data_IF_467837029264
#
_entry.id   IF_467837029264
#
_cell.length_a   1.000
_cell.length_b   1.000
_cell.length_c   1.000
_cell.angle_alpha   90.00
_cell.angle_beta   90.00
_cell.angle_gamma   90.00
#
_symmetry.space_group_name_H-M   'P 1'
#
loop_
_entity.id
_entity.type
_entity.pdbx_description
1 polymer ?
#
# COMPACT_ATOMS: atom_id res chain seq x y z
N UNK A 1 -8.82 -18.27 -8.56
CA UNK A 1 -8.28 -17.25 -7.94
C UNK A 1 -8.56 -16.67 -9.53
N UNK A 2 -8.49 -17.54 -10.62
CA UNK A 2 -8.93 -17.13 -12.19
C UNK A 2 -10.32 -16.45 -11.97
N UNK A 3 -11.41 -16.95 -11.15
CA UNK A 3 -12.89 -16.73 -11.33
C UNK A 3 -12.81 -15.46 -10.32
N UNK A 4 -11.93 -14.83 -9.93
CA UNK A 4 -12.23 -13.53 -8.57
C UNK A 4 -11.33 -12.88 -10.08
N UNK A 5 -10.19 -13.09 -11.04
CA UNK A 5 -9.90 -12.17 -11.82
C UNK A 5 -10.68 -11.86 -13.15
N UNK A 6 -11.53 -12.87 -13.04
CA UNK A 6 -13.02 -12.90 -14.51
C UNK A 6 -13.70 -11.63 -13.89
N UNK A 7 -14.03 -12.17 -12.37
CA UNK A 7 -14.87 -11.03 -12.17
C UNK A 7 -14.38 -9.38 -11.75
N UNK A 8 -13.13 -8.74 -11.29
CA UNK A 8 -12.30 -7.80 -11.75
C UNK A 8 -12.53 -7.28 -13.09
N UNK A 9 -11.57 -8.25 -14.16
CA UNK A 9 -11.69 -7.93 -15.56
C UNK A 9 -13.33 -7.66 -15.97
N UNK A 10 -14.23 -8.24 -15.78
CA UNK A 10 -15.70 -7.83 -16.30
C UNK A 10 -15.64 -6.60 -15.62
N UNK A 11 -15.74 -6.05 -14.55
CA UNK A 11 -15.96 -5.09 -14.02
C UNK A 11 -15.27 -3.91 -14.25
N UNK A 12 -13.85 -4.14 -14.71
CA UNK A 12 -12.88 -3.00 -15.30
C UNK A 12 -13.54 -2.34 -16.39
N UNK A 13 -13.71 -3.87 -17.46
CA UNK A 13 -14.31 -3.42 -18.73
C UNK A 13 -15.77 -2.49 -18.81
N UNK A 14 -16.46 -3.05 -17.81
CA UNK A 14 -17.74 -2.26 -17.33
C UNK A 14 -18.08 -0.57 -17.19
N UNK A 15 -16.75 -0.24 -16.10
CA UNK A 15 -16.41 1.41 -15.95
C UNK A 15 -15.83 1.89 -16.88
N UNK A 16 -15.34 1.28 -18.22
CA UNK A 16 -14.21 1.74 -19.03
C UNK A 16 -13.09 2.11 -18.59
N UNK A 17 -12.07 0.80 -17.14
CA UNK A 17 -11.17 0.78 -16.60
C UNK A 17 -10.07 0.20 -17.50
N UNK A 18 -9.60 0.64 -19.07
CA UNK A 18 -8.78 0.30 -19.76
C UNK A 18 -7.32 1.27 -20.07
N UNK A 19 -6.74 0.18 -20.45
CA UNK A 19 -5.33 0.81 -20.67
C UNK A 19 -5.47 1.31 -23.05
N UNK A 20 -4.38 1.86 -23.16
CA UNK A 20 -4.32 2.49 -24.70
C UNK A 20 -4.54 0.81 -25.50
N UNK A 21 -3.93 -0.17 -24.85
CA UNK A 21 -4.03 -1.56 -25.41
C UNK A 21 -5.44 -2.15 -25.39
N UNK A 22 -6.68 -1.89 -24.81
CA UNK A 22 -7.27 -2.27 -24.31
C UNK A 22 -7.58 -3.29 -23.30
N UNK A 23 -6.08 -3.18 -22.40
CA UNK A 23 -5.94 -4.59 -21.17
C UNK A 23 -6.85 -3.47 -19.62
N UNK A 24 -7.44 -4.30 -19.36
CA UNK A 24 -8.34 -3.84 -18.03
C UNK A 24 -7.33 -3.51 -16.89
N UNK A 25 -7.78 -2.53 -16.41
CA UNK A 25 -7.08 -1.97 -14.84
C UNK A 25 -7.96 -2.03 -13.89
N UNK A 26 -7.18 -2.38 -12.67
CA UNK A 26 -7.92 -2.75 -11.18
C UNK A 26 -7.40 -2.09 -10.18
N UNK A 27 -7.51 -1.08 -9.51
CA UNK A 27 -7.24 -1.14 -7.92
C UNK A 27 -6.79 -2.53 -6.87
N UNK A 28 -6.40 -2.52 -6.69
CA UNK A 28 -5.48 -3.40 -5.14
C UNK A 28 -5.02 -3.11 -4.41
N UNK A 29 -5.32 -4.22 -3.16
CA UNK A 29 -4.62 -4.16 -1.87
C UNK A 29 -3.69 -5.33 -1.50
N UNK A 30 -2.53 -4.99 -0.90
CA UNK A 30 -1.88 -6.49 -0.56
C UNK A 30 -1.31 -6.14 0.34
N UNK A 31 -1.09 -6.94 1.43
CA UNK A 31 -0.18 -7.19 2.84
C UNK A 31 0.26 -8.49 3.23
N UNK A 32 1.11 -8.98 3.83
CA UNK A 32 1.84 -10.68 4.73
C UNK A 32 1.78 -10.45 5.91
N UNK A 33 1.65 -11.61 5.74
CA UNK A 33 1.72 -11.98 7.34
C UNK A 33 2.76 -13.16 7.86
N UNK A 34 3.65 -12.96 8.80
CA UNK A 34 4.80 -13.58 9.05
C UNK A 34 3.99 -14.90 9.95
N UNK A 35 4.63 -16.17 10.12
CA UNK A 35 4.37 -17.10 10.73
C UNK A 35 4.71 -17.33 12.23
N UNK A 36 5.02 -16.13 12.82
CA UNK A 36 5.35 -15.32 14.14
C UNK A 36 4.85 -14.31 14.84
N UNK A 37 4.60 -13.96 15.46
CA UNK A 37 4.29 -12.77 16.09
C UNK A 37 5.54 -11.84 16.53
N UNK A 38 5.60 -10.68 15.52
CA UNK A 38 6.73 -9.20 15.87
C UNK A 38 5.79 -8.78 16.70
N UNK A 39 6.47 -8.69 18.16
CA UNK A 39 6.23 -7.22 18.80
C UNK A 39 7.02 -6.32 18.67
N UNK A 40 7.62 -5.50 17.47
CA UNK A 40 8.11 -4.69 17.29
C UNK A 40 9.46 -4.85 17.37
N UNK A 41 10.01 -6.02 18.18
CA UNK A 41 11.86 -6.15 18.44
C UNK A 41 12.30 -7.06 17.76
N UNK A 42 11.60 -8.34 17.47
CA UNK A 42 11.68 -9.39 16.70
C UNK A 42 11.25 -9.99 15.37
N UNK A 43 11.82 -9.54 14.30
CA UNK A 43 11.73 -9.51 12.72
C UNK A 43 12.02 -11.48 12.25
N UNK A 44 12.75 -12.01 13.31
CA UNK A 44 13.29 -13.22 12.92
C UNK A 44 12.26 -14.52 12.51
N UNK A 45 11.43 -14.03 12.06
CA UNK A 45 10.50 -15.51 11.45
C UNK A 45 10.71 -16.23 10.59
N UNK A 46 10.52 -17.41 10.37
CA UNK A 46 11.19 -18.58 9.20
C UNK A 46 10.25 -18.29 8.18
N UNK A 47 8.88 -17.82 8.25
CA UNK A 47 8.45 -18.10 7.36
C UNK A 47 7.10 -16.80 7.22
N UNK A 48 6.83 -15.92 6.21
CA UNK A 48 5.80 -15.46 5.72
C UNK A 48 4.79 -15.60 4.62
N UNK A 49 3.71 -14.89 4.43
CA UNK A 49 2.43 -15.66 3.54
C UNK A 49 2.05 -13.54 3.18
N UNK A 50 1.79 -13.79 1.96
CA UNK A 50 1.54 -12.53 1.20
C UNK A 50 0.32 -12.42 0.41
N UNK A 51 -0.62 -11.51 0.25
CA UNK A 51 -1.43 -11.91 -0.67
C UNK A 51 -1.77 -10.44 -1.41
N UNK A 52 -2.29 -10.40 -2.31
CA UNK A 52 -2.97 -9.05 -3.14
C UNK A 52 -4.46 -10.01 -3.30
N UNK A 53 -5.27 -8.85 -3.45
CA UNK A 53 -7.07 -9.07 -3.50
C UNK A 53 -7.27 -7.87 -4.06
N UNK A 54 -7.99 -8.14 -5.19
CA UNK A 54 -9.12 -7.11 -6.13
C UNK A 54 -9.83 -6.53 -4.89
N UNK A 55 -10.50 -5.46 -5.37
CA UNK A 55 -11.06 -4.32 -4.47
C UNK A 55 -12.67 -4.31 -4.55
N UNK A 56 -13.08 -4.85 -5.70
CA UNK A 56 -14.02 -5.05 -6.49
C UNK A 56 -14.91 -6.25 -5.89
N UNK A 57 -14.40 -7.36 -6.29
CA UNK A 57 -14.61 -8.84 -6.05
C UNK A 57 -14.52 -9.07 -4.31
N UNK A 58 -13.62 -8.50 -3.73
CA UNK A 58 -12.78 -8.43 -2.43
C UNK A 58 -12.41 -10.31 -2.19
N UNK A 59 -11.64 -10.67 -3.42
CA UNK A 59 -11.30 -12.03 -3.20
C UNK A 59 -9.82 -11.63 -3.41
N UNK A 60 -8.84 -12.96 -2.75
CA UNK A 60 -7.63 -12.81 -3.43
C UNK A 60 -7.21 -13.22 -4.62
N UNK A 61 -6.84 -12.78 -5.31
CA UNK A 61 -5.71 -13.05 -6.79
C UNK A 61 -4.94 -13.09 -6.85
N UNK A 62 -3.98 -13.31 -6.16
CA UNK A 62 -2.63 -14.07 -5.74
C UNK A 62 -2.17 -14.09 -4.41
N UNK A 63 -0.94 -15.32 -4.47
CA UNK A 63 -0.94 -15.23 -2.82
C UNK A 63 0.61 -15.83 -3.02
N UNK A 64 1.42 -15.63 -2.43
CA UNK A 64 2.73 -16.48 -2.44
C UNK A 64 3.17 -16.51 -0.55
N UNK A 65 4.46 -17.52 -0.57
CA UNK A 65 4.85 -18.28 0.31
C UNK A 65 5.69 -18.07 0.50
N UNK A 66 6.79 -17.66 1.26
CA UNK A 66 8.78 -17.21 1.45
C UNK A 66 9.02 -17.56 2.77
N UNK A 67 9.69 -19.04 2.81
CA UNK A 67 10.36 -19.72 3.79
C UNK A 67 12.04 -19.45 3.75
N UNK A 68 12.42 -19.24 4.87
CA UNK A 68 14.01 -19.25 4.98
C UNK A 68 14.63 -20.63 5.20
N UNK A 69 14.03 -21.52 5.45
CA UNK A 69 14.08 -23.12 6.33
C UNK A 69 13.13 -24.28 5.44
N UNK A 70 13.68 -24.74 4.92
CA UNK A 70 13.58 -26.54 5.33
C UNK A 70 13.82 -27.44 6.14
N UNK A 71 12.97 -28.61 6.84
CA UNK A 71 13.65 -28.98 7.65
C UNK A 71 14.90 -30.30 7.42
N UNK A 72 14.35 -30.86 5.83
CA UNK A 72 15.27 -31.64 5.67
C UNK A 72 16.65 -31.55 5.72
N UNK A 73 17.28 -30.00 4.40
CA UNK A 73 18.30 -29.44 4.65
C UNK A 73 18.46 -29.16 5.60
N UNK A 74 17.84 -28.47 6.92
CA UNK A 74 18.63 -28.11 7.93
C UNK A 74 18.92 -29.40 8.84
N UNK A 75 18.28 -30.72 8.65
CA UNK A 75 18.88 -31.61 9.13
C UNK A 75 20.17 -32.40 8.90
N UNK A 76 20.28 -32.34 7.65
CA UNK A 76 21.20 -32.69 6.83
C UNK A 76 22.70 -31.76 7.06
N UNK A 77 22.50 -30.47 6.71
CA UNK A 77 23.65 -29.59 6.92
C UNK A 77 24.01 -29.65 8.51
N UNK A 78 23.19 -30.11 9.77
CA UNK A 78 23.48 -30.06 10.93
C UNK A 78 24.16 -31.75 11.23
N UNK A 79 24.03 -32.25 9.99
CA UNK A 79 25.00 -33.54 10.61
C UNK A 79 26.52 -33.62 9.27
N UNK A 80 26.22 -32.53 8.87
CA UNK A 80 27.48 -32.39 7.56
C UNK A 80 27.80 -33.08 6.66
N UNK A 81 26.20 -33.64 6.32
CA UNK A 81 25.88 -34.25 5.14
C UNK A 81 25.08 -33.38 3.63
N UNK A 82 24.95 -33.78 2.77
CA UNK A 82 24.23 -33.74 1.45
C UNK A 82 23.04 -34.02 2.10
N UNK A 83 21.63 -32.87 1.95
CA UNK A 83 20.43 -33.39 1.62
C UNK A 83 19.95 -34.50 0.81
N UNK A 84 19.14 -35.18 0.86
CA UNK A 84 18.73 -36.36 0.40
C UNK A 84 17.66 -35.23 -0.50
N UNK A 85 17.47 -36.25 -1.53
CA UNK A 85 16.38 -35.48 -2.93
C UNK A 85 15.11 -35.29 -2.14
N UNK A 86 14.34 -34.59 -2.02
CA UNK A 86 13.37 -33.86 -2.16
C UNK A 86 12.91 -32.70 -2.64
N UNK A 87 11.46 -32.50 -2.17
CA UNK A 87 10.62 -31.51 -2.56
C UNK A 87 11.16 -30.25 -1.35
N UNK A 88 12.41 -29.10 -1.66
CA UNK A 88 12.65 -28.01 -0.82
C UNK A 88 11.58 -27.04 -0.78
N UNK A 89 11.40 -26.61 0.24
CA UNK A 89 10.54 -25.48 0.76
C UNK A 89 11.29 -24.26 1.04
N UNK A 90 12.02 -24.00 1.21
CA UNK A 90 13.10 -22.90 1.29
C UNK A 90 13.35 -22.12 -0.20
N UNK A 91 12.51 -20.99 -0.80
CA UNK A 91 12.85 -20.36 -1.40
C UNK A 91 12.82 -19.11 -1.23
N UNK A 92 13.26 -18.28 -0.09
CA UNK A 92 13.67 -17.06 0.34
C UNK A 92 14.90 -17.27 1.51
N UNK A 93 16.17 -16.12 1.23
CA UNK A 93 17.21 -16.09 1.18
C UNK A 93 17.05 -14.34 1.80
N UNK A 94 17.17 -13.60 3.07
CA UNK A 94 16.76 -12.59 3.43
C UNK A 94 16.17 -12.65 4.62
N UNK A 95 16.01 -10.89 4.49
CA UNK A 95 15.56 -10.62 6.24
C UNK A 95 13.87 -10.52 6.26
N UNK A 96 13.00 -11.00 6.94
CA UNK A 96 12.19 -11.68 6.98
C UNK A 96 11.21 -10.57 6.80
N UNK A 97 11.41 -9.01 6.54
CA UNK A 97 10.59 -7.74 6.52
C UNK A 97 10.75 -7.80 4.64
N UNK A 98 11.75 -8.45 4.29
CA UNK A 98 11.71 -8.43 2.30
C UNK A 98 11.12 -9.65 2.23
N UNK A 99 9.97 -10.50 3.11
CA UNK A 99 9.13 -11.69 2.25
C UNK A 99 8.15 -10.81 1.97
N UNK A 100 7.60 -9.74 2.22
CA UNK A 100 6.17 -9.29 1.62
C UNK A 100 6.81 -8.43 0.13
N UNK A 101 7.52 -7.30 0.17
CA UNK A 101 7.95 -7.14 -1.44
C UNK A 101 8.22 -8.45 -2.14
N UNK A 102 8.76 -9.15 -2.02
CA UNK A 102 8.68 -10.30 -2.83
C UNK A 102 7.53 -11.04 -3.68
N UNK A 103 7.35 -11.47 -2.38
CA UNK A 103 5.31 -11.88 -2.19
C UNK A 103 4.65 -10.97 -3.27
N UNK A 104 4.36 -9.58 -2.72
CA UNK A 104 3.64 -8.63 -3.74
C UNK A 104 4.05 -8.31 -4.96
N UNK A 105 5.74 -8.04 -5.21
CA UNK A 105 6.46 -7.79 -6.54
C UNK A 105 6.17 -9.19 -7.64
N UNK A 106 6.53 -10.42 -7.01
CA UNK A 106 5.99 -11.45 -8.23
C UNK A 106 4.17 -11.72 -8.15
N UNK A 107 3.46 -11.25 -7.34
CA UNK A 107 1.85 -11.18 -8.30
C UNK A 107 1.60 -9.76 -9.00
N UNK A 108 2.34 -8.86 -8.54
CA UNK A 108 2.03 -7.95 -9.62
C UNK A 108 2.71 -8.00 -10.92
N UNK A 109 4.02 -9.22 -11.14
CA UNK A 109 4.89 -9.51 -12.54
C UNK A 109 4.09 -10.44 -13.19
N UNK A 110 3.38 -11.34 -12.51
CA UNK A 110 2.09 -12.86 -12.93
C UNK A 110 1.02 -11.91 -13.47
N UNK A 111 0.52 -11.09 -13.17
CA UNK A 111 -0.90 -10.60 -13.27
C UNK A 111 -1.51 -10.59 -14.89
N UNK A 112 -0.53 -10.17 -15.31
CA UNK A 112 -1.13 -10.59 -16.95
C UNK A 112 -0.90 -11.49 -17.23
N UNK A 113 -0.12 -12.61 -17.13
CA UNK A 113 -0.66 -14.30 -17.47
C UNK A 113 -1.39 -15.08 -16.44
N UNK A 114 -1.79 -14.60 -14.67
CA UNK A 114 -2.70 -15.12 -14.49
C UNK A 114 -4.01 -14.98 -14.72
N UNK A 115 -3.91 -13.63 -15.33
CA UNK A 115 -5.68 -13.26 -15.07
C UNK A 115 -5.64 -11.94 -16.33
N UNK A 116 -4.98 -11.78 -16.99
CA UNK A 116 -4.90 -10.31 -17.90
C UNK A 116 -5.26 -9.55 -17.39
N UNK A 117 -4.76 -9.03 -16.25
CA UNK A 117 -5.29 -7.62 -15.21
C UNK A 117 -4.08 -6.49 -15.01
N UNK A 118 -3.97 -5.45 -15.71
CA UNK A 118 -3.16 -4.38 -14.68
C UNK A 118 -3.28 -3.82 -13.75
N UNK A 119 -2.69 -4.26 -12.33
CA UNK A 119 -2.92 -3.74 -11.20
C UNK A 119 -2.36 -2.36 -10.85
N UNK A 120 -3.39 -1.54 -11.49
CA UNK A 120 -3.20 0.28 -11.70
C UNK A 120 -2.99 1.00 -10.53
N UNK A 121 -3.50 0.58 -9.31
CA UNK A 121 -3.04 1.37 -8.18
C UNK A 121 -3.04 0.04 -6.52
N UNK A 122 -1.72 0.78 -5.82
CA UNK A 122 -1.86 -0.48 -4.78
C UNK A 122 -1.90 0.20 -3.11
N UNK A 123 -3.00 -0.41 -2.85
CA UNK A 123 -3.98 0.47 -1.81
C UNK A 123 -3.00 -0.63 -0.56
N UNK A 124 -1.70 -0.03 0.39
CA UNK A 124 -0.78 -0.64 1.01
C UNK A 124 -1.63 0.02 2.56
N UNK A 125 -0.30 -0.34 3.58
CA UNK A 125 -0.11 0.73 4.60
C UNK A 125 1.23 1.26 4.29
N UNK A 126 1.90 2.08 5.28
CA UNK A 126 2.74 2.81 5.45
C UNK A 126 4.37 2.72 4.46
N UNK A 127 4.20 1.37 4.49
CA UNK A 127 5.76 0.85 4.27
C UNK A 127 6.23 0.95 3.26
N UNK A 128 7.32 1.72 2.82
CA UNK A 128 7.97 2.18 1.37
C UNK A 128 8.34 1.07 0.57
N UNK A 129 9.26 0.27 1.15
CA UNK A 129 10.11 -0.94 0.76
C UNK A 129 9.01 -1.65 -0.37
N UNK A 130 7.91 -1.74 0.33
CA UNK A 130 7.06 -2.68 -1.24
C UNK A 130 6.76 -2.06 -2.35
N UNK A 131 6.43 -0.89 -1.63
CA UNK A 131 5.89 0.21 -3.27
C UNK A 131 7.26 0.40 -3.56
N UNK A 132 8.19 0.34 -3.25
CA UNK A 132 9.99 1.01 -4.01
C UNK A 132 9.77 -0.50 -4.91
N UNK A 133 10.11 -1.72 -4.09
CA UNK A 133 9.78 -3.06 -5.14
C UNK A 133 9.12 -3.65 -6.34
N UNK A 134 7.70 -2.92 -6.06
CA UNK A 134 6.89 -2.91 -7.23
C UNK A 134 7.48 -1.48 -8.43
N UNK A 135 7.46 -0.33 -8.08
CA UNK A 135 7.71 0.78 -8.94
C UNK A 135 9.37 0.52 -9.63
N UNK A 136 10.36 -0.16 -8.97
CA UNK A 136 11.38 -0.60 -9.09
C UNK A 136 11.66 -1.73 -10.85
N UNK A 137 10.56 -2.60 -10.25
CA UNK A 137 10.67 -3.70 -10.98
C UNK A 137 9.55 -3.83 -12.20
N UNK A 138 8.96 -2.47 -12.51
CA UNK A 138 8.23 -2.07 -13.65
C UNK A 138 7.22 -3.49 -13.64
N UNK A 139 6.24 -3.62 -13.93
CA UNK A 139 5.66 -4.97 -13.79
C UNK A 139 5.09 -4.76 -15.08
N UNK A 140 4.47 -3.59 -15.88
CA UNK A 140 3.80 -3.26 -16.76
C UNK A 140 4.84 -1.82 -17.54
N UNK A 141 4.83 -2.11 -18.94
CA UNK A 141 5.25 -1.45 -19.63
C UNK A 141 4.66 0.22 -19.75
N UNK A 142 3.47 0.08 -19.86
CA UNK A 142 2.94 1.46 -20.26
C UNK A 142 1.96 2.00 -18.79
N UNK A 143 2.45 1.47 -17.80
CA UNK A 143 1.46 1.77 -16.57
C UNK A 143 2.82 1.99 -15.08
N UNK A 144 2.74 2.94 -14.76
CA UNK A 144 3.15 3.45 -13.14
C UNK A 144 1.67 2.77 -12.10
N UNK A 145 2.10 1.94 -11.49
CA UNK A 145 1.90 1.75 -10.33
C UNK A 145 1.29 2.80 -9.56
N UNK A 146 0.42 3.68 -9.34
CA UNK A 146 0.20 4.33 -8.18
C UNK A 146 0.09 3.90 -6.47
N UNK A 147 0.53 4.51 -5.72
CA UNK A 147 0.37 4.05 -4.23
C UNK A 147 -1.17 4.52 -4.18
N UNK A 148 -1.64 3.64 -2.82
CA UNK A 148 -2.84 4.93 -1.97
C UNK A 148 -2.61 4.28 -0.93
N UNK A 149 -2.83 5.13 0.46
CA UNK A 149 -2.13 5.33 1.55
C UNK A 149 -3.65 4.87 2.11
N UNK A 150 -3.67 3.20 3.18
CA UNK A 150 -4.76 3.13 3.90
C UNK A 150 -4.70 4.56 4.70
N UNK A 151 -6.09 4.81 4.97
CA UNK A 151 -7.01 5.72 5.48
C UNK A 151 -6.58 5.43 6.87
N UNK A 152 -7.08 3.57 7.72
CA UNK A 152 -6.57 3.47 9.08
C UNK A 152 -5.62 3.82 9.62
N UNK A 153 -4.37 3.39 8.53
CA UNK A 153 -2.78 3.27 8.94
C UNK A 153 -2.96 5.18 9.37
N UNK A 154 -2.61 5.57 8.33
CA UNK A 154 -2.43 7.19 8.53
C UNK A 154 -3.27 7.85 9.42
N UNK A 155 -4.29 7.75 10.08
CA UNK A 155 -5.13 8.22 10.92
C UNK A 155 -4.46 7.49 12.24
N UNK A 156 -4.29 6.42 12.16
CA UNK A 156 -3.70 5.57 13.70
C UNK A 156 -2.44 6.12 13.90
N UNK A 157 -1.38 6.51 13.04
CA UNK A 157 -0.22 6.73 12.94
C UNK A 157 -0.34 8.47 13.50
N UNK A 158 -0.83 9.42 12.73
CA UNK A 158 -1.47 11.00 13.36
C UNK A 158 -1.87 10.81 15.15
N UNK A 159 -2.83 9.45 15.21
CA UNK A 159 -3.09 9.88 16.69
C UNK A 159 -2.09 9.40 17.65
N UNK A 160 -1.00 8.05 17.16
CA UNK A 160 0.18 7.67 18.15
C UNK A 160 1.19 9.29 18.23
N UNK A 161 1.06 10.02 17.31
CA UNK A 161 2.22 11.14 17.43
C UNK A 161 1.33 12.02 18.01
N UNK A 162 -0.06 12.45 18.29
CA UNK A 162 -0.60 13.29 18.79
C UNK A 162 -0.52 12.83 20.39
N UNK A 163 -0.84 11.68 20.74
CA UNK A 163 -0.20 10.81 22.20
C UNK A 163 1.05 11.29 22.53
N UNK A 164 2.05 10.98 21.69
CA UNK A 164 3.25 10.93 22.11
C UNK A 164 3.71 12.58 22.49
N UNK A 165 3.65 13.51 21.89
CA UNK A 165 3.39 15.30 22.42
C UNK A 165 2.64 14.94 23.43
N UNK A 166 1.46 14.48 23.88
CA UNK A 166 0.22 14.42 25.20
C UNK A 166 1.32 13.86 26.49
N UNK A 167 2.34 12.80 25.99
CA UNK A 167 2.68 12.04 26.44
C UNK A 167 4.54 12.62 27.11
N UNK A 168 4.85 13.47 26.30
CA UNK A 168 6.08 14.36 26.60
C UNK A 168 6.60 15.53 27.34
N UNK A 169 6.56 14.60 29.10
CA UNK A 169 6.47 16.06 30.04
C UNK A 169 7.34 16.99 29.75
N UNK A 170 8.41 17.30 29.25
CA UNK A 170 8.48 18.72 28.59
C UNK A 170 7.60 19.95 28.85
N UNK A 171 5.72 19.83 28.28
CA UNK A 171 4.82 20.11 28.73
C UNK A 171 3.91 20.48 29.24
N UNK A 172 3.40 21.83 30.19
CA UNK A 172 2.23 21.85 30.68
C UNK A 172 1.38 21.18 30.90
N UNK A 173 1.19 20.81 32.57
CA UNK A 173 -0.19 19.34 32.35
C UNK A 173 -1.33 19.90 32.00
N UNK A 174 -1.52 21.06 31.80
CA UNK A 174 -2.81 21.68 31.20
C UNK A 174 -3.00 21.44 29.54
N UNK A 175 -2.06 21.81 29.18
CA UNK A 175 -1.97 21.45 27.82
C UNK A 175 -1.97 20.10 27.20
N UNK A 176 -1.09 18.75 28.32
CA UNK A 176 -1.05 17.62 28.27
C UNK A 176 -2.24 16.90 28.16
N UNK A 177 -3.02 17.70 28.82
CA UNK A 177 -4.69 16.91 29.51
C UNK A 177 -5.12 17.39 28.38
N UNK A 178 -5.89 18.72 27.68
CA UNK A 178 -6.52 18.96 26.75
C UNK A 178 -5.85 18.62 25.36
N UNK A 179 -4.88 17.97 25.13
CA UNK A 179 -4.71 17.11 23.86
C UNK A 179 -4.90 15.90 23.87
N UNK A 180 -4.60 15.44 25.25
CA UNK A 180 -4.75 13.85 25.40
C UNK A 180 -6.71 13.17 25.60
N UNK A 181 -7.39 14.74 26.36
CA UNK A 181 -8.73 14.21 26.21
C UNK A 181 -9.43 14.46 24.25
N UNK A 182 -8.77 15.41 23.45
CA UNK A 182 -9.42 15.73 22.34
C UNK A 182 -8.62 15.41 21.17
N UNK A 183 -7.76 14.33 21.24
CA UNK A 183 -7.07 13.90 19.61
C UNK A 183 -7.81 12.76 19.40
N UNK A 184 -8.74 12.16 19.78
CA UNK A 184 -9.70 11.41 19.55
C UNK A 184 -10.94 12.02 18.45
N UNK A 185 -11.43 13.16 18.71
CA UNK A 185 -12.33 14.65 18.27
C UNK A 185 -11.29 14.68 17.00
N UNK A 186 -10.08 15.05 16.91
CA UNK A 186 -9.26 15.55 15.72
C UNK A 186 -9.32 14.69 14.74
N UNK A 187 -9.18 13.37 14.72
CA UNK A 187 -9.32 11.63 13.90
C UNK A 187 -10.87 11.86 13.77
N UNK A 188 -11.97 11.83 14.30
CA UNK A 188 -13.58 11.81 14.23
C UNK A 188 -13.85 13.15 12.67
N UNK A 189 -13.03 13.93 13.39
CA UNK A 189 -13.44 15.26 12.46
C UNK A 189 -12.79 15.12 10.70
N UNK A 190 -11.48 14.65 10.71
CA UNK A 190 -10.82 14.18 9.58
C UNK A 190 -11.61 12.93 8.86
N UNK A 191 -12.37 12.28 9.96
CA UNK A 191 -13.17 11.13 9.01
C UNK A 191 -14.26 11.48 8.45
N UNK A 192 -15.18 12.31 9.21
CA UNK A 192 -15.68 12.63 8.98
C UNK A 192 -15.88 14.24 7.74
N UNK A 193 -15.12 14.58 7.86
CA UNK A 193 -14.43 15.51 6.37
C UNK A 193 -14.52 14.77 5.39
N UNK A 194 -13.66 13.42 5.58
CA UNK A 194 -13.62 12.53 4.18
C UNK A 194 -14.15 11.74 3.95
N UNK A 195 -15.76 11.45 4.87
CA UNK A 195 -16.90 10.77 4.38
C UNK A 195 -17.77 12.07 2.93
N UNK A 196 -17.87 13.43 3.81
CA UNK A 196 -18.64 14.31 3.40
C UNK A 196 -18.28 14.30 1.99
N UNK A 197 -16.44 14.52 1.67
CA UNK A 197 -16.26 14.78 0.18
C UNK A 197 -16.29 13.91 -1.02
N UNK A 198 -15.86 12.53 -0.40
CA UNK A 198 -16.24 10.84 -0.70
C UNK A 198 -17.65 11.18 -1.41
N UNK A 199 -18.69 11.42 -0.79
CA UNK A 199 -20.01 11.49 -1.21
C UNK A 199 -20.27 12.22 -2.31
N UNK A 200 -19.84 13.61 -2.68
CA UNK A 200 -19.86 14.31 -3.22
C UNK A 200 -19.84 14.22 -4.93
N UNK A 201 -20.77 13.46 -5.95
CA UNK A 201 -19.76 13.15 -7.07
C UNK A 201 -19.94 14.37 -8.36
N UNK A 202 -20.51 15.99 -7.60
CA UNK A 202 -20.41 16.74 -8.93
C UNK A 202 -19.23 17.69 -8.80
N UNK A 203 -18.14 16.88 -7.81
CA UNK A 203 -17.07 18.14 -7.78
C UNK A 203 -15.90 17.17 -7.65
N UNK A 204 -14.39 17.24 -8.90
CA UNK A 204 -13.57 16.84 -9.42
C UNK A 204 -12.88 16.02 -7.97
N UNK A 205 -11.90 15.20 -8.58
CA UNK A 205 -11.10 14.90 -7.27
C UNK A 205 -10.09 15.62 -7.19
N UNK A 206 -9.58 16.37 -7.96
CA UNK A 206 -8.42 17.67 -7.21
C UNK A 206 -9.24 18.71 -6.27
N UNK A 207 -10.31 19.17 -6.30
CA UNK A 207 -11.26 19.86 -5.55
C UNK A 207 -11.12 19.19 -4.48
N UNK A 208 -12.08 17.90 -4.13
CA UNK A 208 -11.76 17.22 -3.29
C UNK A 208 -11.20 16.66 -2.36
N UNK A 209 -9.52 16.72 -3.01
CA UNK A 209 -8.61 16.69 -2.22
C UNK A 209 -8.28 17.95 -1.77
N UNK A 210 -8.02 19.17 -2.46
CA UNK A 210 -7.57 20.32 -1.79
C UNK A 210 -8.40 21.01 -0.71
N UNK A 211 -10.21 20.76 -0.66
CA UNK A 211 -10.84 20.73 0.72
C UNK A 211 -10.67 19.67 1.35
N UNK A 212 -10.15 18.97 1.52
CA UNK A 212 -9.89 17.53 2.74
C UNK A 212 -8.29 18.28 3.34
N UNK A 213 -7.96 18.38 2.43
CA UNK A 213 -6.70 18.91 2.78
C UNK A 213 -6.60 20.23 3.58
N UNK A 214 -8.04 20.99 2.96
CA UNK A 214 -7.74 22.39 4.13
C UNK A 214 -8.67 22.06 5.13
N UNK A 215 -9.40 21.44 5.28
CA UNK A 215 -10.22 20.12 6.11
C UNK A 215 -8.80 20.10 7.46
N UNK A 216 -8.33 19.03 7.13
CA UNK A 216 -6.91 18.27 8.00
C UNK A 216 -6.25 19.51 8.82
N UNK A 217 -5.93 20.64 8.16
CA UNK A 217 -5.68 21.66 8.80
C UNK A 217 -6.05 22.29 9.78
N UNK A 218 -7.71 22.61 9.17
CA UNK A 218 -8.57 23.49 9.95
C UNK A 218 -9.46 22.82 11.19
N UNK A 219 -9.26 21.32 10.82
CA UNK A 219 -9.76 20.40 12.01
C UNK A 219 -8.96 20.86 13.81
N UNK A 220 -7.48 20.65 13.63
CA UNK A 220 -7.05 20.89 15.34
C UNK A 220 -7.45 22.22 15.98
N UNK A 221 -7.81 23.50 14.97
CA UNK A 221 -8.44 24.68 15.01
C UNK A 221 -9.69 24.77 15.88
N UNK A 222 -10.65 24.25 14.69
CA UNK A 222 -11.87 23.79 14.78
C UNK A 222 -11.88 23.43 16.85
N UNK A 223 -10.95 22.37 16.98
CA UNK A 223 -11.34 21.17 18.32
C UNK A 223 -10.55 21.82 19.23
N UNK A 224 -9.93 22.97 19.43
CA UNK A 224 -9.92 23.83 20.46
C UNK A 224 -9.80 25.48 20.36
N UNK A 225 -11.11 25.62 19.76
CA UNK A 225 -12.17 26.65 19.47
C UNK A 225 -12.00 27.67 18.55
N UNK A 226 -10.88 27.58 17.84
CA UNK A 226 -10.55 28.71 16.92
C UNK A 226 -11.63 27.80 15.57
N UNK A 227 -12.84 28.78 15.04
CA UNK A 227 -13.77 28.61 14.55
C UNK A 227 -13.35 29.90 13.16
N UNK A 228 -12.28 30.38 13.05
CA UNK A 228 -12.25 31.78 11.58
C UNK A 228 -12.14 30.70 10.37
N UNK A 229 -11.67 29.70 9.89
CA UNK A 229 -11.68 29.44 8.86
C UNK A 229 -12.34 27.63 8.77
N UNK A 230 -13.69 27.73 9.88
CA UNK A 230 -14.54 26.79 9.95
C UNK A 230 -15.26 26.81 8.42
N UNK A 231 -15.61 26.18 7.75
CA UNK A 231 -16.61 25.48 6.91
C UNK A 231 -18.00 25.65 7.69
N UNK A 232 -19.12 25.86 6.73
CA UNK A 232 -20.79 25.70 7.14
C UNK A 232 -21.15 24.45 7.45
N UNK A 233 -20.99 23.50 6.82
CA UNK A 233 -21.29 22.02 6.67
C UNK A 233 -20.69 21.58 8.31
N UNK A 234 -19.64 22.06 8.97
CA UNK A 234 -18.45 21.78 9.40
C UNK A 234 -18.86 21.87 11.26
N UNK A 235 -18.96 23.27 10.91
CA UNK A 235 -18.75 24.46 12.28
C UNK A 235 -20.42 25.08 12.03
N UNK A 236 -21.12 24.83 13.14
CA UNK A 236 -22.70 25.76 13.25
C UNK A 236 -22.79 26.52 14.33
N UNK A 237 -23.06 27.67 13.81
CA UNK A 237 -23.09 28.83 15.09
C UNK A 237 -22.95 28.42 16.86
N UNK A 238 -23.83 27.32 16.48
CA UNK A 238 -24.11 26.90 18.13
C UNK A 238 -22.99 26.02 18.96
N UNK A 239 -21.77 25.85 17.67
CA UNK A 239 -20.95 25.25 18.57
C UNK A 239 -20.06 26.20 18.50
N UNK A 240 -20.00 27.69 17.93
CA UNK A 240 -19.02 29.02 17.89
C UNK A 240 -19.08 29.40 19.03
N UNK A 241 -20.99 29.76 19.71
CA UNK A 241 -20.96 30.15 21.05
C UNK A 241 -20.80 29.34 22.34
N UNK A 242 -20.35 28.21 21.67
CA UNK A 242 -19.45 26.85 23.51
C UNK A 242 -18.23 27.07 23.44
N UNK A 243 -17.55 27.32 22.99
CA UNK A 243 -16.37 26.99 22.33
C UNK A 243 -15.58 28.04 22.97
N UNK A 244 -14.76 28.01 23.96
CA UNK A 244 -13.48 28.93 24.51
C UNK A 244 -12.37 28.57 23.83
N UNK A 245 -11.03 29.60 23.16
CA UNK A 245 -10.33 29.51 22.55
C UNK A 245 -8.84 29.19 23.03
N UNK A 246 -8.71 27.67 23.38
CA UNK A 246 -7.26 27.69 23.74
C UNK A 246 -6.29 27.53 22.60
N UNK A 247 -6.23 27.96 21.72
CA UNK A 247 -5.58 28.43 20.92
C UNK A 247 -4.18 29.09 20.90
N UNK A 248 -4.21 30.23 21.79
CA UNK A 248 -3.31 30.56 21.94
C UNK A 248 -3.01 30.65 23.38
N UNK A 249 -3.25 29.59 24.57
CA UNK A 249 -2.42 28.50 25.58
C UNK A 249 -1.85 27.76 24.89
N UNK A 250 -2.11 27.10 23.71
CA UNK A 250 -1.53 26.17 23.75
C UNK A 250 -0.17 26.32 22.65
N UNK A 251 -0.58 27.57 22.15
CA UNK A 251 0.35 27.98 21.23
C UNK A 251 1.56 28.55 22.24
N UNK A 252 1.40 29.30 23.09
CA UNK A 252 2.65 30.05 23.57
C UNK A 252 3.61 28.70 24.64
N UNK A 253 2.58 27.62 25.00
CA UNK A 253 3.00 26.31 25.31
C UNK A 253 4.40 25.65 24.31
N UNK A 254 4.08 25.88 22.78
CA UNK A 254 4.89 25.33 22.01
C UNK A 254 4.23 23.88 21.66
N UNK A 255 2.73 23.32 22.35
CA UNK A 255 2.01 22.83 22.14
C UNK A 255 1.55 22.24 20.52
N UNK A 256 1.24 23.23 20.67
CA UNK A 256 -0.09 23.63 18.79
C UNK A 256 0.86 23.58 18.06
N UNK A 257 2.27 24.04 17.60
CA UNK A 257 3.17 23.95 17.12
C UNK A 257 3.15 22.54 16.10
N UNK A 258 3.15 21.79 16.77
CA UNK A 258 3.49 20.69 16.97
C UNK A 258 2.28 19.85 16.54
N UNK A 259 1.10 20.21 16.72
CA UNK A 259 0.03 19.62 15.99
C UNK A 259 -0.41 20.31 15.02
N UNK A 260 0.04 21.45 14.45
CA UNK A 260 -0.13 21.99 13.31
C UNK A 260 0.56 21.35 12.13
N UNK A 261 2.35 20.87 12.45
CA UNK A 261 3.51 20.41 12.09
C UNK A 261 3.06 19.17 12.11
N UNK A 262 2.08 17.84 12.65
CA UNK A 262 1.53 16.82 12.67
C UNK A 262 0.28 17.09 11.38
N UNK A 263 -0.90 18.21 11.62
CA UNK A 263 -1.81 18.14 10.69
C UNK A 263 -1.08 18.79 9.06
N UNK A 264 0.01 19.52 8.90
CA UNK A 264 0.60 19.51 7.40
C UNK A 264 1.06 18.37 6.77
N UNK A 265 1.54 17.18 7.39
CA UNK A 265 2.07 16.28 7.48
C UNK A 265 1.25 15.54 7.25
N UNK A 266 0.10 15.13 7.86
CA UNK A 266 -1.18 14.94 7.35
C UNK A 266 -1.63 14.43 5.82
N UNK A 267 -1.84 16.32 5.64
CA UNK A 267 -2.94 16.83 4.40
C UNK A 267 -1.91 16.41 3.49
N UNK A 268 -0.72 16.51 3.37
CA UNK A 268 0.11 15.96 2.38
C UNK A 268 -0.20 14.57 1.46
N UNK A 269 -0.98 13.88 2.30
CA UNK A 269 -1.86 12.52 2.17
C UNK A 269 -3.53 12.39 1.83
N UNK A 270 -3.89 13.60 1.20
CA UNK A 270 -4.86 14.15 0.81
C UNK A 270 -5.60 13.28 -0.58
N UNK A 271 -4.59 13.13 -1.19
CA UNK A 271 -5.07 12.64 -2.29
C UNK A 271 -5.76 10.50 -2.01
N UNK A 272 -4.70 10.39 -1.01
CA UNK A 272 -5.40 8.92 0.05
C UNK A 272 -6.36 8.79 0.41
N UNK A 273 -6.67 10.25 0.98
CA UNK A 273 -8.09 10.67 2.06
C UNK A 273 -9.44 10.32 0.86
N UNK A 274 -9.02 11.25 -0.25
CA UNK A 274 -9.70 11.14 -1.52
C UNK A 274 -10.61 10.01 -1.56
N UNK A 275 -9.30 8.43 -1.97
CA UNK A 275 -9.75 7.20 -2.22
C UNK A 275 -10.36 6.59 -0.99
N UNK A 276 -10.42 7.13 0.14
CA UNK A 276 -11.30 6.51 1.38
C UNK A 276 -11.06 5.27 1.38
N UNK A 277 -9.90 4.49 1.01
CA UNK A 277 -9.86 3.27 1.08
C UNK A 277 -8.85 2.64 2.01
N UNK A 278 -8.76 1.01 1.96
CA UNK A 278 -8.53 0.84 3.51
C UNK A 278 -7.63 -0.82 3.03
N UNK A 279 -6.58 -1.29 3.79
CA UNK A 279 -6.23 -2.80 3.25
C UNK A 279 -6.87 -3.87 4.29
N UNK A 280 -7.83 -2.84 4.94
CA UNK A 280 -8.70 -4.04 5.81
C UNK A 280 -8.90 -5.80 4.99
N UNK A 281 -8.80 -5.51 3.72
CA UNK A 281 -9.48 -7.12 3.15
C UNK A 281 -8.56 -8.25 3.32
N UNK A 282 -6.99 -7.45 2.73
CA UNK A 282 -5.83 -8.60 2.88
C UNK A 282 -4.80 -8.81 4.65
N UNK A 283 -5.61 -7.84 5.62
CA UNK A 283 -5.80 -7.81 7.04
C UNK A 283 -6.75 -9.54 7.48
N UNK A 284 -7.83 -9.15 6.84
CA UNK A 284 -8.76 -10.17 6.71
C UNK A 284 -7.95 -11.28 6.52
N UNK A 285 -7.50 -11.52 5.37
CA UNK A 285 -6.91 -12.68 5.05
C UNK A 285 -5.83 -13.03 5.43
N UNK A 286 -5.27 -12.16 6.57
CA UNK A 286 -4.01 -12.31 7.31
C UNK A 286 -4.84 -13.10 8.62
N UNK A 287 -5.70 -12.64 8.76
CA UNK A 287 -6.26 -13.59 10.11
C UNK A 287 -7.20 -14.43 9.92
N UNK A 288 -7.42 -14.90 8.37
CA UNK A 288 -7.89 -16.19 7.94
C UNK A 288 -6.56 -17.14 8.24
N UNK A 289 -5.25 -16.83 7.59
CA UNK A 289 -3.93 -17.68 7.25
C UNK A 289 -3.72 -17.75 9.28
N UNK A 290 -3.75 -16.70 10.04
CA UNK A 290 -3.41 -16.86 11.53
C UNK A 290 -4.29 -17.94 12.29
N UNK A 291 -5.54 -18.11 11.70
CA UNK A 291 -6.24 -19.34 12.51
C UNK A 291 -6.10 -20.70 11.64
N UNK A 292 -5.81 -20.91 10.45
CA UNK A 292 -5.29 -22.07 9.65
C UNK A 292 -3.65 -22.50 10.36
N UNK A 293 -3.10 -21.62 11.01
CA UNK A 293 -1.59 -21.74 11.73
C UNK A 293 -1.89 -21.95 13.39
N UNK A 294 -3.46 -22.51 13.76
CA UNK A 294 -2.72 -22.68 14.97
C UNK A 294 -2.73 -21.32 15.79
N UNK A 295 -3.52 -19.80 15.67
CA UNK A 295 -3.17 -18.55 16.18
C UNK A 295 -1.66 -18.30 16.16
N UNK A 296 -0.74 -18.47 15.29
CA UNK A 296 0.30 -18.51 14.88
C UNK A 296 1.16 -18.79 16.44
N UNK A 297 0.53 -19.63 17.47
CA UNK A 297 1.25 -20.56 18.47
C UNK A 297 2.06 -21.75 18.10
N UNK A 298 1.80 -22.71 17.27
CA UNK A 298 2.53 -23.69 16.66
C UNK A 298 3.06 -23.76 15.49
N UNK A 299 4.54 -24.03 15.75
CA UNK A 299 5.44 -23.68 14.72
C UNK A 299 5.35 -24.46 13.02
N UNK A 300 4.65 -24.53 11.78
CA UNK A 300 4.48 -25.25 10.77
C UNK A 300 5.57 -24.89 9.97
N UNK A 301 6.07 -24.05 9.93
CA UNK A 301 7.26 -23.54 9.15
C UNK A 301 8.21 -24.26 8.77
N UNK A 302 8.36 -25.67 9.09
CA UNK A 302 9.41 -26.62 8.95
C UNK A 302 9.58 -27.69 7.82
N UNK A 303 8.16 -27.53 7.42
CA UNK A 303 7.80 -28.42 6.09
C UNK A 303 6.75 -27.60 5.47
N UNK A 304 5.76 -28.35 4.60
CA UNK A 304 5.11 -27.97 3.78
C UNK A 304 3.63 -27.29 4.06
N UNK A 305 3.26 -27.65 5.59
CA UNK A 305 2.45 -27.35 6.16
C UNK A 305 1.85 -25.97 6.07
N UNK A 306 3.04 -25.03 6.35
CA UNK A 306 2.80 -23.44 6.32
C UNK A 306 1.95 -23.22 5.24
N UNK A 307 2.60 -23.71 3.79
CA UNK A 307 2.40 -22.85 2.69
C UNK A 307 0.74 -24.07 2.58
N UNK A 308 0.75 -25.07 2.02
CA UNK A 308 -0.74 -25.64 2.47
C UNK A 308 -1.84 -24.97 3.07
N UNK A 309 -1.56 -24.56 4.68
CA UNK A 309 -2.79 -24.18 5.17
C UNK A 309 -3.07 -22.59 4.58
N UNK A 310 -1.65 -21.81 4.20
CA UNK A 310 -2.09 -20.21 3.41
C UNK A 310 -3.15 -20.80 2.45
N UNK A 311 -2.89 -21.71 1.74
CA UNK A 311 -3.40 -21.94 0.40
C UNK A 311 -5.25 -22.24 0.79
N UNK A 312 -5.21 -23.34 1.68
CA UNK A 312 -6.31 -23.62 2.39
C UNK A 312 -7.34 -22.36 3.25
N UNK A 313 -6.74 -20.87 3.50
CA UNK A 313 -6.88 -20.02 3.80
C UNK A 313 -7.23 -19.49 3.31
N UNK A 314 -7.05 -18.94 1.61
CA UNK A 314 -7.09 -18.72 0.49
C UNK A 314 -8.33 -18.93 -0.27
N UNK A 315 -8.67 -20.47 -0.33
CA UNK A 315 -10.02 -21.26 -0.53
C UNK A 315 -11.05 -20.66 0.45
N UNK A 316 -10.43 -20.70 1.83
CA UNK A 316 -11.71 -20.13 2.93
C UNK A 316 -11.73 -18.93 2.47
N UNK A 317 -11.11 -17.67 2.29
CA UNK A 317 -11.28 -16.79 1.80
C UNK A 317 -12.54 -16.62 0.65
N UNK A 318 -12.00 -17.44 -0.37
CA UNK A 318 -12.81 -16.92 -1.65
C UNK A 318 -13.89 -17.51 -2.06
N UNK A 319 -14.12 -18.91 -1.35
CA UNK A 319 -15.59 -19.96 -1.65
C UNK A 319 -16.01 -19.76 0.32
N UNK A 320 -15.52 -19.85 0.88
CA UNK A 320 -16.07 -19.87 2.27
C UNK A 320 -16.03 -21.82 2.60
N UNK A 321 -16.35 -22.36 1.74
CA UNK A 321 -16.37 -23.97 1.47
C UNK A 321 -14.94 -24.80 1.24
N UNK A 322 -14.03 -24.57 2.09
CA UNK A 322 -12.81 -25.10 2.16
C UNK A 322 -13.24 -27.15 1.84
N UNK A 323 -13.79 -27.53 2.22
CA UNK A 323 -13.72 -28.85 2.23
C UNK A 323 -14.52 -29.42 0.93
N UNK A 324 -15.51 -28.83 0.83
CA UNK A 324 -16.05 -28.85 -1.04
C UNK A 324 -15.35 -27.98 -2.16
N UNK A 325 -14.62 -27.22 -1.94
CA UNK A 325 -13.64 -27.29 -3.38
C UNK A 325 -12.68 -27.96 -3.34
N UNK A 326 -11.86 -28.70 -2.03
CA UNK A 326 -11.17 -29.53 -2.28
C UNK A 326 -11.27 -30.97 -2.37
N UNK A 327 -12.37 -31.43 -1.83
CA UNK A 327 -12.86 -32.71 -2.62
C UNK A 327 -13.06 -33.26 -4.22
N UNK A 328 -14.23 -31.81 -4.13
CA UNK A 328 -14.10 -31.75 -5.74
C UNK A 328 -13.03 -31.94 -6.37
N UNK A 329 -11.89 -30.67 -6.50
CA UNK A 329 -10.64 -30.81 -7.01
C UNK A 329 -9.55 -32.36 -7.02
N UNK A 330 -9.86 -33.27 -5.46
CA UNK A 330 -9.55 -34.18 -5.72
C UNK A 330 -9.82 -35.24 -6.16
N UNK A 331 -10.90 -35.59 -6.13
CA UNK A 331 -11.80 -36.90 -6.72
C UNK A 331 -12.53 -36.67 -7.63
N UNK A 332 -12.49 -35.81 -8.10
CA UNK A 332 -13.48 -35.19 -9.33
C UNK A 332 -15.13 -35.37 -9.05
N UNK A 333 -15.40 -35.58 -7.95
CA UNK A 333 -17.00 -36.11 -7.37
C UNK A 333 -17.07 -35.08 -6.33
N UNK A 334 -18.88 -35.07 -6.51
CA UNK A 334 -19.34 -34.02 -5.03
C UNK A 334 -19.02 -34.59 -3.66
N UNK A 335 -18.70 -33.83 -3.08
CA UNK A 335 -18.26 -33.67 -1.47
C UNK A 335 -19.92 -34.36 -1.00
N UNK A 336 -19.62 -34.73 0.39
CA UNK A 336 -20.88 -35.62 1.43
C UNK A 336 -21.88 -33.75 1.26
N UNK A 337 -23.19 -34.11 1.04
CA UNK A 337 -24.18 -33.29 0.92
C UNK A 337 -24.41 -32.80 2.38
N UNK A 338 -23.71 -33.38 3.43
CA UNK A 338 -24.25 -32.51 4.66
C UNK A 338 -22.63 -31.74 4.97
N UNK A 339 -21.61 -31.89 4.87
CA UNK A 339 -20.56 -31.09 4.24
C UNK A 339 -20.25 -29.99 3.35
N UNK A 340 -21.45 -29.61 2.43
CA UNK A 340 -21.58 -28.60 1.51
C UNK A 340 -22.74 -27.91 2.58
N UNK A 341 -23.61 -28.69 3.09
CA UNK A 341 -24.63 -28.46 4.29
C UNK A 341 -24.22 -27.40 5.10
N UNK A 342 -23.05 -28.04 5.83
CA UNK A 342 -22.48 -27.11 7.18
C UNK A 342 -22.10 -25.80 6.51
N UNK A 343 -20.63 -26.25 4.97
CA UNK A 343 -20.58 -24.97 4.85
C UNK A 343 -21.35 -23.93 4.36
N UNK A 344 -22.47 -24.03 3.57
CA UNK A 344 -23.34 -23.56 3.44
C UNK A 344 -24.35 -22.34 4.72
N UNK A 345 -24.35 -23.63 5.96
CA UNK A 345 -24.56 -22.81 7.03
C UNK A 345 -23.88 -21.90 7.50
N UNK A 346 -22.27 -22.07 7.47
CA UNK A 346 -21.33 -21.53 7.85
C UNK A 346 -21.59 -20.18 7.16
N UNK A 347 -21.46 -19.90 6.13
CA UNK A 347 -21.29 -18.93 4.97
C UNK A 347 -22.63 -17.93 5.22
N UNK A 348 -24.14 -18.30 5.31
CA UNK A 348 -24.67 -17.46 5.51
C UNK A 348 -24.73 -17.05 7.30
N UNK A 349 -24.18 -17.73 8.58
CA UNK A 349 -23.92 -17.02 9.53
C UNK A 349 -22.65 -15.86 9.61
N UNK A 350 -22.09 -16.47 8.30
CA UNK A 350 -20.75 -15.46 8.03
C UNK A 350 -21.22 -14.01 8.08
N UNK A 351 -22.45 -14.06 6.89
CA UNK A 351 -22.79 -12.98 6.32
C UNK A 351 -23.50 -12.08 7.24
N UNK A 352 -24.42 -13.13 8.23
CA UNK A 352 -25.37 -12.25 8.93
C UNK A 352 -24.46 -11.70 10.35
N UNK A 353 -23.30 -12.06 10.68
CA UNK A 353 -21.95 -11.81 11.51
C UNK A 353 -21.45 -10.23 10.87
N UNK A 354 -21.23 -10.47 9.73
CA UNK A 354 -20.53 -9.07 9.05
C UNK A 354 -22.08 -7.87 9.51
N UNK A 355 -22.61 -8.00 8.69
CA UNK A 355 -23.86 -7.06 8.86
C UNK A 355 -24.44 -6.51 10.73
N UNK A 356 -23.62 -7.74 11.50
CA UNK A 356 -23.50 -6.98 12.72
C UNK A 356 -22.56 -6.54 13.83
N UNK A 357 -21.50 -6.78 12.77
CA UNK A 357 -19.97 -6.40 13.15
C UNK A 357 -19.81 -4.74 13.01
N UNK A 358 -20.39 -4.07 11.86
CA UNK A 358 -20.09 -3.09 11.67
C UNK A 358 -20.22 -1.70 12.52
N UNK A 359 -21.44 -2.79 14.59
CA UNK A 359 -21.47 -1.40 15.32
C UNK A 359 -20.70 -1.28 16.36
N UNK A 360 -19.37 -1.98 16.65
CA UNK A 360 -18.65 -2.05 17.69
C UNK A 360 -17.11 -1.53 17.46
N UNK A 361 -16.39 -1.10 18.31
CA UNK A 361 -14.60 -0.82 17.76
C UNK A 361 -14.05 -1.00 19.28
N UNK A 362 -12.74 -1.17 19.44
CA UNK A 362 -11.60 -0.88 20.98
C UNK A 362 -10.43 -0.90 20.66
N UNK A 363 -9.75 -0.35 21.05
CA UNK A 363 -8.40 0.18 21.16
C UNK A 363 -7.36 -0.89 21.32
N UNK A 364 -5.86 -0.54 21.36
CA UNK A 364 -5.04 -0.40 22.42
C UNK A 364 -3.25 -0.09 21.82
N UNK A 365 -2.43 -0.16 22.07
CA UNK A 365 -0.94 0.38 22.32
C UNK A 365 0.11 -0.45 21.40
N UNK A 366 1.15 0.67 20.83
CA UNK A 366 2.15 0.15 20.83
C UNK A 366 4.14 -0.04 21.50
N UNK A 367 4.84 -0.38 20.76
CA UNK A 367 6.35 -0.25 20.93
C UNK A 367 7.26 -0.61 19.34
N UNK A 368 8.19 0.12 19.68
CA UNK A 368 8.95 -0.56 18.08
C UNK A 368 9.99 -1.23 17.84
N UNK A 369 11.20 -1.73 17.37
CA UNK A 369 11.67 -0.86 15.71
C UNK A 369 12.87 -2.32 15.24
N UNK A 370 13.59 -2.47 14.44
CA UNK A 370 13.70 -1.53 12.78
C UNK A 370 14.93 -2.89 12.13
N UNK A 371 14.88 -1.80 10.84
CA UNK A 371 15.98 -2.32 10.29
C UNK A 371 16.58 -3.68 9.40
N UNK A 372 17.80 -3.70 8.58
CA UNK A 372 18.81 -2.95 8.49
C UNK A 372 19.02 -3.12 6.54
N UNK A 373 19.98 -3.73 6.11
CA UNK A 373 20.96 -3.88 4.97
C UNK A 373 20.09 -4.19 3.69
N UNK A 374 20.72 -3.54 2.57
CA UNK A 374 20.14 -3.10 1.27
C UNK A 374 21.65 -2.68 0.36
N UNK A 375 21.66 -3.17 -0.72
CA UNK A 375 22.58 -2.40 -1.93
C UNK A 375 22.75 -3.41 -3.28
N UNK A 376 22.45 -2.48 -4.48
CA UNK A 376 23.27 -2.43 -5.91
C UNK A 376 23.51 -3.66 -6.62
N UNK A 377 24.08 -5.07 -5.66
CA UNK A 377 24.90 -5.76 -6.84
C UNK A 377 24.29 -6.29 -7.72
N UNK A 378 23.00 -6.22 -8.68
CA UNK A 378 21.75 -6.86 -9.88
C UNK A 378 22.10 -6.68 -11.18
N UNK A 379 22.59 -7.39 -11.77
CA UNK A 379 22.36 -7.11 -13.41
C UNK A 379 21.37 -7.63 -14.06
N UNK A 380 20.61 -7.58 -14.89
CA UNK A 380 19.87 -8.36 -15.58
C UNK A 380 20.63 -7.76 -17.28
N UNK A 381 20.04 -9.23 -18.10
CA UNK A 381 20.12 -9.50 -19.83
C UNK A 381 19.76 -8.44 -20.32
N UNK A 382 20.17 -8.03 -21.88
CA UNK A 382 19.61 -6.90 -22.85
C UNK A 382 19.18 -7.83 -23.58
N UNK A 383 18.59 -6.80 -24.35
CA UNK A 383 17.04 -7.22 -25.58
C UNK A 383 18.06 -7.14 -26.79
N UNK A 384 17.31 -7.73 -28.18
CA UNK A 384 17.88 -7.95 -29.52
C UNK A 384 17.97 -6.73 -30.17
N UNK A 385 19.03 -6.19 -30.73
CA UNK A 385 19.16 -5.67 -31.67
C UNK A 385 18.18 -4.68 -33.08
N UNK A 386 17.39 -5.75 -33.03
CA UNK A 386 16.58 -5.71 -34.46
C UNK A 386 15.17 -5.13 -33.79
N UNK A 387 15.13 -6.00 -32.69
CA UNK A 387 13.46 -5.77 -31.87
C UNK A 387 14.17 -4.07 -31.61
N UNK A 388 15.12 -3.68 -30.89
CA UNK A 388 15.58 -2.51 -30.11
C UNK A 388 14.99 -1.17 -31.24
N UNK A 389 15.58 -1.40 -32.77
CA UNK A 389 15.72 -0.36 -33.43
C UNK A 389 13.71 0.05 -33.70
N UNK A 390 12.70 -0.59 -33.68
CA UNK A 390 11.80 -0.85 -33.85
C UNK A 390 11.08 -0.44 -33.19
N UNK A 391 11.08 -1.16 -31.67
CA UNK A 391 10.84 -0.41 -30.60
C UNK A 391 11.41 1.21 -30.01
N UNK A 392 12.53 1.59 -30.69
CA UNK A 392 12.96 3.31 -30.45
C UNK A 392 12.40 4.06 -31.49
N UNK A 393 11.79 3.09 -32.73
CA UNK A 393 11.04 4.28 -33.72
C UNK A 393 9.77 4.63 -33.40
N UNK A 394 9.15 3.32 -32.90
CA UNK A 394 7.91 3.50 -32.24
C UNK A 394 7.65 4.31 -30.99
N UNK A 395 8.33 4.59 -30.18
CA UNK A 395 8.53 5.17 -29.18
C UNK A 395 8.48 7.07 -29.34
N UNK A 396 9.65 7.42 -30.64
CA UNK A 396 9.71 8.74 -30.77
C UNK A 396 8.36 9.14 -31.37
N UNK A 397 7.88 8.33 -32.43
CA UNK A 397 6.30 8.69 -32.45
C UNK A 397 5.93 8.93 -31.54
N UNK A 398 5.67 7.76 -30.60
CA UNK A 398 4.71 8.45 -29.48
C UNK A 398 5.11 9.21 -28.30
N UNK A 399 5.90 10.43 -28.33
CA UNK A 399 6.49 11.47 -28.78
C UNK A 399 5.98 12.81 -28.65
N UNK A 400 5.91 12.30 -30.19
CA UNK A 400 4.69 13.53 -30.49
C UNK A 400 3.70 14.00 -30.12
N UNK A 401 3.40 15.07 -29.48
CA UNK A 401 1.58 15.22 -28.82
C UNK A 401 1.84 16.96 -29.02
N UNK A 402 0.40 17.18 -29.15
CA UNK A 402 -0.41 18.18 -29.84
C UNK A 402 -0.41 19.44 -28.56
N UNK A 403 -0.80 20.52 -28.54
CA UNK A 403 -0.83 21.74 -27.69
C UNK A 403 -1.78 21.23 -26.47
N UNK A 404 -2.94 20.96 -26.96
CA UNK A 404 -4.04 20.74 -25.76
C UNK A 404 -3.49 19.50 -25.46
N UNK A 405 -2.98 18.05 -25.54
CA UNK A 405 -2.36 17.04 -24.94
C UNK A 405 -1.83 17.53 -23.32
N UNK A 406 -0.28 18.62 -23.99
CA UNK A 406 0.48 19.28 -22.98
C UNK A 406 -0.03 20.12 -21.42
N UNK A 407 -1.20 21.35 -22.01
CA UNK A 407 -1.75 21.47 -21.05
C UNK A 407 -2.54 20.99 -20.17
N UNK A 408 -3.25 19.74 -20.96
CA UNK A 408 -3.55 18.62 -19.95
C UNK A 408 -2.31 17.78 -18.98
N UNK A 409 -1.85 17.43 -19.86
CA UNK A 409 -0.47 17.22 -19.11
C UNK A 409 -0.11 17.56 -17.91
N UNK A 410 0.33 19.20 -17.80
CA UNK A 410 0.54 19.85 -17.20
C UNK A 410 -0.78 19.84 -15.57
N UNK A 411 -2.00 19.84 -15.96
CA UNK A 411 -3.13 20.14 -14.86
C UNK A 411 -2.78 18.56 -14.51
N UNK A 412 -3.10 17.22 -15.34
CA UNK A 412 -2.72 16.09 -14.68
C UNK A 412 -1.50 15.70 -13.75
N UNK A 413 -0.20 16.46 -13.86
CA UNK A 413 0.97 15.78 -13.02
C UNK A 413 0.90 16.61 -12.37
N UNK A 414 0.43 18.08 -11.94
CA UNK A 414 0.96 19.03 -10.47
C UNK A 414 1.28 18.58 -9.57
N UNK A 415 1.04 16.99 -9.03
CA UNK A 415 1.26 16.99 -7.99
C UNK A 415 3.05 16.54 -8.16
N UNK A 416 3.17 16.44 -9.24
CA UNK A 416 4.71 15.95 -9.43
C UNK A 416 5.37 14.84 -8.95
N UNK A 417 6.11 14.52 -8.11
CA UNK A 417 6.74 13.11 -7.65
C UNK A 417 5.98 12.26 -7.24
N UNK A 418 4.75 12.64 -6.76
CA UNK A 418 3.43 11.84 -6.30
C UNK A 418 2.27 11.72 -7.32
N UNK A 419 2.33 12.24 -8.53
CA UNK A 419 1.77 11.86 -9.29
C UNK A 419 2.18 10.66 -10.22
N UNK A 420 1.45 9.48 -10.41
CA UNK A 420 1.94 8.23 -10.97
C UNK A 420 2.28 8.67 -12.36
N UNK A 421 1.25 9.66 -12.98
CA UNK A 421 1.26 9.93 -14.59
C UNK A 421 2.81 11.03 -14.80
N UNK A 422 3.08 11.90 -13.64
CA UNK A 422 3.76 12.40 -13.88
C UNK A 422 5.17 11.67 -14.18
N UNK A 423 5.18 10.36 -12.87
CA UNK A 423 6.77 9.38 -13.31
C UNK A 423 6.31 9.12 -14.71
N UNK A 424 5.39 8.45 -14.95
CA UNK A 424 5.88 7.93 -17.15
C UNK A 424 6.43 9.00 -17.40
N UNK A 425 5.88 10.42 -17.75
CA UNK A 425 5.93 11.20 -18.77
C UNK A 425 7.13 11.60 -18.11
N UNK A 426 7.92 11.75 -17.23
CA UNK A 426 9.34 11.96 -16.89
C UNK A 426 10.47 11.00 -17.51
N UNK A 427 9.77 9.48 -17.08
CA UNK A 427 10.45 8.74 -17.60
C UNK A 427 10.74 8.72 -19.23
N UNK A 428 9.28 9.04 -20.30
CA UNK A 428 9.45 9.40 -21.18
C UNK A 428 10.47 10.13 -21.82
N UNK A 429 10.92 11.34 -21.30
CA UNK A 429 11.83 13.13 -21.72
C UNK A 429 12.51 12.49 -20.76
N UNK A 430 13.81 13.28 -21.65
CA UNK A 430 14.52 14.35 -20.72
C UNK A 430 14.48 15.11 -20.90
N UNK A 431 15.02 15.64 -19.26
CA UNK A 431 14.58 16.98 -18.57
C UNK A 431 15.72 17.93 -18.68
N UNK A 432 15.03 19.17 -18.82
CA UNK A 432 15.91 20.14 -19.01
C UNK A 432 17.34 20.37 -18.41
N UNK A 433 17.01 19.88 -17.00
CA UNK A 433 18.38 19.98 -16.22
C UNK A 433 19.56 18.68 -16.60
N UNK A 434 19.03 18.03 -17.17
CA UNK A 434 19.54 16.91 -18.36
C UNK A 434 20.32 17.20 -19.49
N UNK A 435 19.33 18.27 -20.57
CA UNK A 435 19.17 18.31 -21.77
C UNK A 435 20.42 19.25 -22.46
N UNK A 436 21.11 19.76 -21.36
CA UNK A 436 22.63 20.15 -21.85
C UNK A 436 23.77 19.47 -21.35
N UNK A 437 23.62 18.69 -20.51
CA UNK A 437 24.74 17.57 -19.96
C UNK A 437 24.46 16.59 -21.70
N UNK A 438 23.45 16.09 -22.25
CA UNK A 438 23.28 15.37 -22.69
C UNK A 438 23.96 15.98 -24.37
N UNK A 439 23.29 17.39 -24.60
CA UNK A 439 24.00 18.15 -25.78
C UNK A 439 25.51 18.19 -25.84
N UNK A 440 25.52 18.24 -24.91
CA UNK A 440 27.36 19.21 -25.06
C UNK A 440 28.32 17.78 -24.52
N UNK A 441 27.92 16.95 -24.57
CA UNK A 441 28.76 15.69 -24.88
C UNK A 441 29.55 15.40 -25.71
N UNK A 442 30.49 15.71 -25.69
CA UNK A 442 31.75 15.19 -27.28
C UNK A 442 31.18 13.32 -27.45
N UNK A 443 31.07 12.79 -29.26
CA UNK A 443 30.95 11.72 -29.34
C UNK A 443 32.17 11.12 -28.62
N UNK A 444 32.67 11.18 -28.45
CA UNK A 444 34.12 10.16 -27.91
C UNK A 444 34.32 10.11 -26.61
N UNK A 445 33.75 10.79 -25.90
CA UNK A 445 32.95 10.47 -24.31
C UNK A 445 32.42 9.77 -24.10
N UNK A 446 32.68 8.39 -23.72
CA UNK A 446 31.90 7.47 -23.15
C UNK A 446 30.32 7.60 -22.72
N UNK A 447 28.95 7.35 -23.38
CA UNK A 447 27.86 7.41 -22.48
C UNK A 447 27.78 7.01 -20.90
N UNK A 448 28.35 5.63 -21.15
CA UNK A 448 27.47 4.35 -20.26
C UNK A 448 27.34 4.95 -18.66
N UNK A 449 28.21 6.15 -18.07
CA UNK A 449 28.32 6.32 -16.90
C UNK A 449 27.25 7.77 -17.12
N UNK A 450 26.72 8.74 -17.83
CA UNK A 450 25.73 9.46 -17.73
C UNK A 450 24.38 8.90 -17.92
N UNK A 451 24.36 7.44 -19.04
CA UNK A 451 22.95 6.42 -19.31
C UNK A 451 22.94 6.15 -17.95
N UNK A 452 23.67 5.71 -16.85
CA UNK A 452 23.56 5.30 -15.91
C UNK A 452 23.33 6.45 -14.15
N UNK A 453 23.23 7.72 -14.34
CA UNK A 453 23.17 8.95 -13.84
C UNK A 453 22.49 9.17 -14.09
N UNK A 454 21.30 9.33 -15.61
CA UNK A 454 19.98 9.50 -16.00
C UNK A 454 19.57 8.64 -15.69
N UNK A 455 18.92 7.24 -15.36
CA UNK A 455 18.55 6.06 -15.32
C UNK A 455 18.73 5.40 -13.47
N UNK A 456 19.75 5.51 -13.18
CA UNK A 456 20.01 5.06 -12.13
C UNK A 456 20.34 6.22 -10.91
N UNK A 457 19.99 7.42 -11.13
CA UNK A 457 20.57 8.88 -10.59
C UNK A 457 19.94 8.47 -8.77
N UNK A 458 21.23 8.96 -7.75
CA UNK A 458 20.66 8.74 -6.44
C UNK A 458 20.02 9.79 -5.88
N UNK A 459 19.43 9.52 -4.57
CA UNK A 459 18.12 10.68 -4.13
C UNK A 459 19.26 11.63 -2.99
N UNK A 460 19.40 13.08 -3.91
CA UNK A 460 20.17 13.95 -3.48
C UNK A 460 19.73 14.41 -2.14
N UNK A 461 18.19 14.67 -1.68
CA UNK A 461 17.50 14.98 -0.67
C UNK A 461 18.24 14.80 0.16
N UNK A 462 18.64 14.32 0.91
CA UNK A 462 20.10 14.17 2.49
C UNK A 462 21.30 15.06 1.43
N UNK A 463 21.62 16.02 0.71
CA UNK A 463 22.74 16.53 0.52
C UNK A 463 22.25 18.76 1.36
N UNK A 464 22.94 18.98 1.97
CA UNK A 464 22.61 20.01 3.04
C UNK A 464 22.29 21.23 1.94
N UNK A 465 22.90 21.24 0.60
CA UNK A 465 23.02 22.31 -0.29
C UNK A 465 20.89 22.34 -0.95
N UNK A 466 21.27 21.11 -1.73
CA UNK A 466 19.57 20.84 -1.92
C UNK A 466 18.69 20.82 -0.98
N UNK A 467 18.83 20.15 0.23
CA UNK A 467 18.07 20.83 1.19
C UNK A 467 17.64 22.09 1.57
N UNK A 468 18.47 22.79 1.23
CA UNK A 468 18.49 24.00 1.61
C UNK A 468 17.59 24.92 0.06
N UNK A 469 18.13 24.32 -0.89
CA UNK A 469 17.23 24.99 -2.12
C UNK A 469 15.76 24.23 -2.08
N UNK A 470 15.24 23.70 -1.22
CA UNK A 470 14.11 23.16 -1.62
C UNK A 470 12.82 23.91 -0.79
N UNK A 471 12.74 25.43 -0.42
CA UNK A 471 12.07 26.06 0.13
C UNK A 471 11.00 26.38 -0.61
#
# INVERSE_FOLDING_TARGET
MAEAGKQEQEHAVAIGSVNEKGTPMIPVTGDACWSKRSYGTNYCASSGAGAIAGMYSKKVLHYGVKNKVCTICSRANKKALDPPDHICFKNFDGPSTAMEAAIITEGFKSSLDDHGLIYNQYVADGDSSTYASIRNSRPYESVTVGKVECKNHLLRNYCKALLSIATNTKYPIRARKLLKDNYLRIRWGIDCSVKFWYGQNNISFSEKMENIKNDIINGPYHIFGDHSKCASYFCTDAIKKQSENMVPELKVHGVFQQVEDLAHRLSLHAYSFAYNVTNNLVESYNARVAMFVGGKRVNFTQRRSYAGRCAGAVISYNSGAVQTTVHNYIFGTEANPEIVRLENIRNKLNVKRIEKSIKKKKVFKPVTNKDAHYGDACIKVDMDDEEYKRAKTDFLLRLEITAEEKDKIEQDTILQSASPLWLETRRKLLTASWFSTVCKRRPSTNCTPLVKQILYGTDLSNVPSIKHGKI
#
